data_IF_864213109053
#
_entry.id   IF_864213109053
#
_cell.length_a   1.000
_cell.length_b   1.000
_cell.length_c   1.000
_cell.angle_alpha   90.00
_cell.angle_beta   90.00
_cell.angle_gamma   90.00
#
_symmetry.space_group_name_H-M   'P 1'
#
loop_
_entity.id
_entity.type
_entity.pdbx_description
1 polymer ?
#
# COMPACT_ATOMS: atom_id res chain seq x y z
N UNK A 1 -4.24 13.45 9.69
CA UNK A 1 -5.43 12.86 9.72
C UNK A 1 -5.71 11.62 8.60
N UNK A 2 -6.08 10.46 8.97
CA UNK A 2 -5.70 9.24 7.96
C UNK A 2 -7.29 9.16 7.34
N UNK A 3 -6.98 9.22 6.09
CA UNK A 3 -8.81 8.63 5.36
C UNK A 3 -9.46 7.92 5.77
N UNK A 4 -10.55 8.32 5.69
CA UNK A 4 -11.23 6.73 6.21
C UNK A 4 -11.61 5.64 4.40
N UNK A 5 -12.22 5.38 4.85
CA UNK A 5 -12.37 4.00 3.89
C UNK A 5 -12.88 4.57 2.30
N UNK A 6 -14.08 5.02 2.90
CA UNK A 6 -14.52 5.70 1.22
C UNK A 6 -14.05 6.57 0.39
N UNK A 7 -13.22 7.94 1.65
CA UNK A 7 -12.70 9.46 1.05
C UNK A 7 -11.00 8.52 0.15
N UNK A 8 -10.44 6.91 0.77
CA UNK A 8 -9.14 6.77 0.20
C UNK A 8 -9.99 5.92 -1.01
N UNK A 9 -11.40 5.47 -1.18
CA UNK A 9 -11.28 4.51 -1.99
C UNK A 9 -11.53 5.68 -3.83
N UNK A 10 -12.39 6.75 -3.31
CA UNK A 10 -12.31 7.84 -3.53
C UNK A 10 -11.54 8.28 -4.64
N UNK A 11 -9.64 8.69 -3.69
CA UNK A 11 -8.67 9.58 -4.24
C UNK A 11 -8.03 8.19 -4.88
N UNK A 12 -8.53 6.87 -4.77
CA UNK A 12 -7.40 6.05 -5.40
C UNK A 12 -7.94 5.60 -6.25
N UNK A 13 -9.11 6.03 -6.86
CA UNK A 13 -10.02 5.45 -8.01
C UNK A 13 -10.34 3.86 -7.85
N UNK A 14 -10.46 3.32 -6.49
CA UNK A 14 -10.55 1.56 -6.05
C UNK A 14 -12.36 1.99 -5.63
N UNK A 15 -13.27 1.00 -6.04
CA UNK A 15 -14.40 1.25 -5.96
C UNK A 15 -14.77 0.25 -4.63
N UNK A 16 -13.85 -0.42 -3.93
CA UNK A 16 -13.93 -0.58 -2.32
C UNK A 16 -12.71 -0.78 -1.73
N UNK A 17 -13.06 -0.93 -0.57
CA UNK A 17 -11.91 -1.19 0.08
C UNK A 17 -11.61 -3.00 -0.40
N UNK A 18 -12.67 -3.80 -0.46
CA UNK A 18 -12.04 -4.80 -0.94
C UNK A 18 -11.30 -5.54 -2.28
N UNK A 19 -11.69 -4.26 -3.20
CA UNK A 19 -10.85 -3.93 -4.20
C UNK A 19 -9.03 -3.67 -3.99
N UNK A 20 -8.75 -2.72 -2.93
CA UNK A 20 -8.16 -2.77 -2.67
C UNK A 20 -7.07 -4.03 -2.22
N UNK A 21 -7.74 -4.44 -0.96
CA UNK A 21 -7.52 -5.63 -0.43
C UNK A 21 -7.47 -7.12 -1.69
N UNK A 22 -7.82 -7.04 -2.79
CA UNK A 22 -7.55 -8.03 -4.29
C UNK A 22 -6.09 -7.38 -5.04
N UNK A 23 -6.00 -5.83 -4.67
CA UNK A 23 -5.04 -5.40 -5.29
C UNK A 23 -3.29 -5.34 -4.48
N UNK A 24 -3.71 -5.74 -3.09
CA UNK A 24 -2.61 -6.42 -2.20
C UNK A 24 -2.33 -7.60 -2.65
N UNK A 25 -3.35 -8.66 -2.44
CA UNK A 25 -3.44 -10.06 -2.56
C UNK A 25 -2.46 -10.32 -4.19
N UNK A 26 -3.31 -9.56 -5.31
CA UNK A 26 -2.92 -10.24 -6.49
C UNK A 26 -1.85 -9.28 -6.77
N UNK A 27 -1.54 -8.50 -6.64
CA UNK A 27 -0.26 -7.18 -7.43
C UNK A 27 0.92 -7.05 -6.34
N UNK A 28 0.58 -6.59 -5.11
CA UNK A 28 1.69 -6.28 -4.26
C UNK A 28 1.64 -6.97 -2.91
N UNK A 29 1.73 -8.28 -2.68
CA UNK A 29 1.49 -8.84 -1.63
C UNK A 29 3.20 -9.26 -1.26
N UNK A 30 3.97 -8.89 -1.83
CA UNK A 30 5.42 -9.03 -1.47
C UNK A 30 5.88 -7.31 -0.64
N UNK A 31 5.59 -6.60 -1.33
CA UNK A 31 5.45 -5.01 -0.79
C UNK A 31 4.95 -5.27 0.67
N UNK A 32 3.53 -5.68 0.58
CA UNK A 32 2.93 -5.41 1.31
C UNK A 32 3.81 -6.72 2.55
N UNK A 33 4.02 -7.35 2.62
CA UNK A 33 4.07 -8.48 3.48
C UNK A 33 5.73 -7.49 3.74
N UNK A 34 6.50 -7.20 3.43
CA UNK A 34 7.51 -6.38 3.90
C UNK A 34 7.37 -4.99 4.34
N UNK A 35 6.37 -4.29 4.65
CA UNK A 35 5.75 -3.20 5.08
C UNK A 35 5.64 -3.83 6.73
N UNK A 36 4.73 -5.03 6.19
CA UNK A 36 3.97 -5.40 7.72
C UNK A 36 5.73 -5.76 8.89
N UNK A 37 6.28 -7.06 8.29
CA UNK A 37 7.26 -7.47 8.57
C UNK A 37 8.35 -6.72 9.54
N UNK A 38 8.78 -6.25 8.21
CA UNK A 38 9.94 -5.04 8.48
C UNK A 38 9.48 -4.06 9.38
N UNK A 39 8.68 -3.47 8.84
CA UNK A 39 8.59 -1.91 9.79
C UNK A 39 6.87 -2.08 10.76
N UNK A 40 5.76 -2.46 10.10
CA UNK A 40 4.81 -2.64 11.67
C UNK A 40 5.12 -3.98 12.52
N UNK A 41 5.45 -4.93 12.43
CA UNK A 41 5.59 -5.82 13.38
C UNK A 41 6.90 -5.24 14.83
N UNK A 42 8.32 -4.85 13.62
CA UNK A 42 9.06 -4.13 13.99
C UNK A 42 8.98 -3.06 15.51
N UNK A 43 7.90 -1.85 14.70
CA UNK A 43 7.74 -1.13 15.46
C UNK A 43 6.56 -1.61 16.64
N UNK A 44 5.71 -2.43 16.47
CA UNK A 44 4.84 -2.85 17.78
C UNK A 44 5.49 -3.51 19.06
N UNK A 45 6.53 -4.72 18.30
CA UNK A 45 7.59 -5.16 19.31
C UNK A 45 8.19 -3.99 20.37
N UNK A 46 8.57 -2.89 19.92
CA UNK A 46 8.94 -2.10 20.79
C UNK A 46 8.37 -1.67 21.78
N UNK A 47 6.89 -1.95 21.56
CA UNK A 47 5.91 -0.86 22.26
C UNK A 47 5.85 0.07 21.80
N UNK A 48 5.96 0.74 20.59
CA UNK A 48 5.63 2.38 20.04
C UNK A 48 4.15 2.09 19.52
N UNK A 49 3.64 2.97 19.49
CA UNK A 49 2.04 3.59 19.18
C UNK A 49 2.32 3.30 17.35
N UNK A 50 0.93 3.57 17.16
CA UNK A 50 0.54 3.47 15.23
C UNK A 50 1.13 4.89 14.96
N UNK A 51 2.09 4.58 13.95
CA UNK A 51 3.25 4.97 13.54
C UNK A 51 2.05 6.04 12.18
N UNK A 52 1.72 7.51 13.23
CA UNK A 52 0.59 8.22 12.79
C UNK A 52 1.35 8.82 11.23
N UNK A 53 0.86 8.75 9.89
CA UNK A 53 1.46 9.91 8.94
C UNK A 53 0.75 11.18 9.61
N UNK A 54 1.62 11.72 8.52
CA UNK A 54 1.80 13.62 8.55
C UNK A 54 1.76 14.25 7.23
N UNK A 55 1.65 15.41 7.36
CA UNK A 55 1.30 16.23 5.96
C UNK A 55 2.96 16.75 5.89
N UNK A 56 4.32 16.88 6.74
CA UNK A 56 5.13 16.83 6.47
C UNK A 56 5.65 15.65 5.44
N UNK A 57 5.23 14.81 5.88
CA UNK A 57 5.60 13.03 5.21
C UNK A 57 5.07 13.14 3.74
N UNK A 58 4.02 13.54 3.54
CA UNK A 58 3.33 13.72 2.50
C UNK A 58 3.65 14.74 1.60
N UNK A 59 4.32 16.20 2.31
CA UNK A 59 4.33 16.89 1.55
C UNK A 59 6.05 16.87 0.56
N UNK A 60 6.85 15.36 1.23
CA UNK A 60 7.90 15.12 1.14
C UNK A 60 7.65 14.64 -0.42
N UNK A 61 6.89 13.77 -0.36
CA UNK A 61 6.32 12.76 -1.49
C UNK A 61 6.12 13.65 -2.12
N UNK A 62 5.14 14.60 -2.05
CA UNK A 62 4.37 15.44 -3.61
C UNK A 62 5.77 16.15 -4.11
N UNK A 63 6.95 16.77 -3.28
CA UNK A 63 8.17 17.50 -3.56
C UNK A 63 8.56 16.88 -4.23
N UNK A 64 9.12 16.02 -3.92
CA UNK A 64 10.00 14.77 -4.85
C UNK A 64 9.54 14.16 -5.44
N UNK A 65 8.21 13.53 -6.01
CA UNK A 65 7.31 12.92 -7.16
C UNK A 65 8.14 13.00 -7.89
N UNK A 66 8.63 13.26 -8.97
CA UNK A 66 9.29 13.23 -10.31
C UNK A 66 10.49 11.93 -9.71
N UNK A 67 11.22 12.69 -8.76
CA UNK A 67 12.70 11.46 -8.46
C UNK A 67 11.98 10.62 -8.46
N UNK A 68 10.94 10.27 -7.29
CA UNK A 68 10.85 8.71 -6.92
C UNK A 68 9.90 8.18 -8.19
N UNK A 69 9.31 8.70 -8.69
CA UNK A 69 8.82 7.96 -10.08
C UNK A 69 9.96 7.47 -10.69
N UNK A 70 11.18 7.86 -10.92
CA UNK A 70 12.14 7.73 -11.65
C UNK A 70 12.59 6.37 -11.24
N UNK A 71 12.88 6.65 -9.70
CA UNK A 71 13.08 5.19 -9.38
C UNK A 71 11.69 3.64 -9.25
N UNK A 72 10.36 4.32 -9.32
CA UNK A 72 9.47 3.10 -9.96
C UNK A 72 9.71 2.63 -11.23
N UNK A 73 9.73 3.49 -11.98
CA UNK A 73 10.33 3.22 -13.45
C UNK A 73 11.53 2.35 -13.79
N UNK A 74 12.39 2.59 -12.87
CA UNK A 74 13.78 1.96 -12.68
C UNK A 74 13.31 0.27 -12.14
N UNK A 75 13.19 0.79 -10.98
CA UNK A 75 12.35 -0.45 -10.41
C UNK A 75 11.89 -1.81 -11.06
N UNK A 76 10.65 -1.01 -12.04
CA UNK A 76 9.80 -1.96 -12.77
C UNK A 76 10.81 -2.35 -13.87
N UNK A 77 11.73 -1.71 -14.32
CA UNK A 77 12.53 -2.18 -15.83
C UNK A 77 13.16 -3.35 -15.10
N UNK A 78 13.92 -3.57 -14.19
CA UNK A 78 14.89 -4.11 -12.68
C UNK A 78 14.36 -5.32 -12.88
N UNK A 79 13.08 -5.81 -12.41
CA UNK A 79 11.44 -6.48 -12.45
C UNK A 79 11.40 -7.18 -13.38
N UNK A 80 11.33 -6.77 -14.70
CA UNK A 80 10.82 -7.39 -15.76
C UNK A 80 11.88 -7.97 -16.40
N UNK A 81 12.86 -7.48 -16.72
CA UNK A 81 14.61 -7.82 -16.85
C UNK A 81 14.98 -9.45 -16.13
N UNK A 82 14.54 -9.79 -15.38
CA UNK A 82 14.74 -10.67 -13.90
C UNK A 82 16.25 -10.33 -13.50
N UNK A 83 16.91 -9.33 -13.47
CA UNK A 83 18.07 -8.48 -12.61
C UNK A 83 17.67 -7.99 -11.63
N UNK A 84 17.40 -8.35 -10.44
CA UNK A 84 17.49 -7.68 -9.05
C UNK A 84 19.06 -6.88 -8.95
N UNK A 85 18.82 -5.50 -9.87
CA UNK A 85 20.03 -4.62 -8.95
C UNK A 85 19.90 -4.43 -7.39
N UNK A 86 21.66 -4.39 -7.24
CA UNK A 86 21.97 -4.30 -5.95
C UNK A 86 20.85 -3.65 -5.60
N UNK A 87 19.97 -3.70 -4.41
CA UNK A 87 19.57 -3.12 -3.41
C UNK A 87 20.58 -1.99 -2.75
N UNK A 88 20.64 -0.82 -3.23
CA UNK A 88 21.00 0.31 -2.17
C UNK A 88 20.51 -0.21 -0.87
N UNK A 89 21.57 -1.21 -0.35
CA UNK A 89 21.31 -1.35 1.34
C UNK A 89 20.83 0.10 1.68
N UNK A 90 19.39 0.43 1.90
CA UNK A 90 18.77 1.10 2.65
C UNK A 90 19.03 1.25 3.89
N UNK A 91 20.04 1.95 4.18
CA UNK A 91 20.73 2.13 5.46
C UNK A 91 20.68 1.77 6.65
N UNK A 92 19.88 0.59 7.35
CA UNK A 92 18.79 0.25 8.58
C UNK A 92 19.03 0.96 9.59
N UNK A 93 20.11 2.34 9.51
CA UNK A 93 20.01 3.39 10.62
C UNK A 93 19.22 3.91 10.48
N UNK A 94 18.05 3.96 11.41
CA UNK A 94 16.61 4.87 11.21
C UNK A 94 15.38 4.38 10.78
N UNK A 95 14.32 3.66 11.43
CA UNK A 95 12.80 3.38 11.30
C UNK A 95 12.40 4.88 11.13
N UNK A 96 12.47 5.21 10.20
CA UNK A 96 11.84 6.73 9.84
C UNK A 96 10.60 6.61 8.98
N UNK A 97 9.31 6.21 9.54
CA UNK A 97 8.39 6.23 8.51
C UNK A 97 8.43 6.81 7.20
N UNK A 98 9.03 7.58 7.23
CA UNK A 98 9.49 7.91 5.74
C UNK A 98 9.79 6.97 4.91
N UNK A 99 11.10 6.11 5.10
CA UNK A 99 11.90 5.05 4.45
C UNK A 99 11.27 3.96 4.27
N UNK A 100 9.69 3.52 5.54
CA UNK A 100 9.54 1.87 5.21
C UNK A 100 8.06 2.47 3.94
N UNK A 101 7.86 3.75 3.91
CA UNK A 101 6.98 4.81 3.18
C UNK A 101 7.29 4.66 1.72
N UNK A 102 8.59 4.97 1.77
CA UNK A 102 9.46 5.32 0.37
C UNK A 102 9.18 3.83 -0.55
N UNK A 103 9.73 3.14 0.84
CA UNK A 103 10.32 1.56 0.06
C UNK A 103 8.64 0.73 -0.72
N UNK A 104 7.60 0.98 0.56
CA UNK A 104 6.62 0.25 0.16
C UNK A 104 5.89 1.04 -1.22
N UNK A 105 6.18 2.32 -1.16
CA UNK A 105 5.46 3.15 -2.35
C UNK A 105 6.10 2.39 -4.28
N UNK A 106 7.32 2.44 -3.64
CA UNK A 106 8.15 1.91 -4.96
C UNK A 106 8.08 0.83 -5.40
N UNK A 107 8.13 -0.30 -4.59
CA UNK A 107 7.74 -1.42 -4.89
C UNK A 107 6.79 -1.92 -5.14
N UNK A 108 5.62 -1.26 -4.60
CA UNK A 108 3.88 -1.92 -4.88
C UNK A 108 3.64 -1.50 -6.43
N UNK A 109 4.56 0.45 -6.37
CA UNK A 109 4.32 0.89 -8.12
C UNK A 109 4.90 -0.23 -8.67
N UNK A 110 5.86 -0.10 -8.51
CA UNK A 110 6.71 -1.27 -9.43
C UNK A 110 6.22 -2.35 -10.21
N UNK A 111 5.74 -3.28 -9.16
CA UNK A 111 4.75 -4.74 -8.89
C UNK A 111 3.36 -3.84 -9.78
N UNK A 112 2.83 -3.25 -9.58
CA UNK A 112 1.53 -2.72 -10.19
C UNK A 112 1.75 -2.52 -12.18
N UNK A 113 2.96 -1.68 -12.56
CA UNK A 113 3.48 -1.76 -13.45
C UNK A 113 4.06 -2.62 -14.38
N UNK A 114 4.56 -3.49 -13.68
CA UNK A 114 4.90 -5.14 -14.24
C UNK A 114 3.17 -6.11 -14.50
N UNK A 115 2.70 -5.84 -13.46
CA UNK A 115 0.95 -6.51 -13.63
C UNK A 115 0.46 -5.97 -15.02
N UNK A 116 0.37 -4.71 -14.68
CA UNK A 116 -0.23 -3.99 -15.93
C UNK A 116 0.01 -3.95 -17.61
N UNK A 117 1.28 -4.35 -17.21
CA UNK A 117 2.37 -4.79 -18.91
C UNK A 117 1.79 -5.74 -18.92
N UNK A 118 1.95 -6.98 -18.05
CA UNK A 118 1.84 -8.63 -18.69
C UNK A 118 0.05 -9.13 -18.50
N UNK A 119 -0.89 -7.89 -18.51
CA UNK A 119 -2.29 -7.83 -18.49
C UNK A 119 -2.79 -6.82 -18.43
N UNK A 120 -2.75 -6.37 -19.54
CA UNK A 120 -3.46 -4.12 -19.51
C UNK A 120 -5.02 -4.75 -19.44
N UNK A 121 -5.41 -5.46 -19.09
CA UNK A 121 -7.27 -5.54 -19.40
C UNK A 121 -7.82 -5.85 -17.73
N UNK A 122 -6.27 -6.00 -16.90
CA UNK A 122 -6.55 -5.74 -15.25
C UNK A 122 -7.00 -4.08 -14.47
N UNK A 123 -8.19 -4.42 -13.87
CA UNK A 123 -9.14 -3.22 -13.77
C UNK A 123 -8.64 -2.64 -12.45
N UNK A 124 -7.94 -3.74 -11.45
CA UNK A 124 -7.47 -3.64 -10.08
C UNK A 124 -5.87 -2.67 -10.20
N UNK A 125 -5.33 -2.41 -11.06
CA UNK A 125 -4.01 -1.62 -10.84
C UNK A 125 -4.06 -0.29 -10.95
N UNK A 126 -3.66 0.26 -10.03
CA UNK A 126 -3.01 1.54 -10.02
C UNK A 126 -2.60 2.27 -11.42
N UNK A 127 -1.89 1.48 -11.96
CA UNK A 127 -1.60 2.17 -13.45
C UNK A 127 -3.05 2.68 -14.35
N UNK A 128 -3.26 1.96 -14.38
CA UNK A 128 -4.97 1.99 -15.42
C UNK A 128 -5.17 3.55 -15.17
N UNK A 129 -5.15 4.29 -14.08
CA UNK A 129 -6.17 5.29 -13.45
C UNK A 129 -5.44 6.64 -14.12
N UNK A 130 -6.31 7.16 -14.39
CA UNK A 130 -6.25 8.45 -15.55
C UNK A 130 -5.17 9.78 -14.33
N UNK A 131 -5.60 9.72 -13.09
CA UNK A 131 -4.64 10.63 -12.45
C UNK A 131 -3.17 9.72 -12.16
N UNK A 132 -2.91 8.64 -12.39
CA UNK A 132 -1.52 7.85 -12.12
C UNK A 132 -0.91 8.64 -12.52
N UNK A 133 -1.27 8.77 -14.26
CA UNK A 133 0.03 9.47 -15.04
C UNK A 133 0.30 10.86 -14.68
N UNK A 134 0.14 11.10 -13.69
CA UNK A 134 0.52 12.84 -12.93
C UNK A 134 1.55 12.30 -11.54
N UNK A 135 2.37 12.36 -11.32
CA UNK A 135 3.76 11.65 -10.12
C UNK A 135 3.19 12.38 -9.12
N UNK A 136 2.94 13.82 -9.00
CA UNK A 136 2.39 14.64 -7.53
C UNK A 136 1.08 14.14 -7.04
N UNK A 137 -0.11 13.55 -8.02
CA UNK A 137 -1.13 13.30 -7.85
C UNK A 137 -1.03 12.06 -7.44
N UNK A 138 -0.02 10.90 -8.33
CA UNK A 138 0.08 9.50 -7.84
C UNK A 138 0.51 9.49 -6.29
N UNK A 139 2.07 9.70 -5.96
CA UNK A 139 2.64 9.66 -4.66
C UNK A 139 1.53 10.80 -3.66
N UNK A 140 0.83 11.58 -3.88
CA UNK A 140 -0.33 11.85 -3.02
C UNK A 140 -0.95 10.94 -2.26
N UNK A 141 -1.93 10.47 -3.40
CA UNK A 141 -2.54 9.30 -3.05
C UNK A 141 -2.24 7.91 -2.70
N UNK A 142 -0.82 7.44 -3.09
CA UNK A 142 0.01 6.37 -2.68
C UNK A 142 0.49 7.03 -1.26
N UNK A 143 0.46 8.25 -1.02
CA UNK A 143 0.71 8.31 0.81
C UNK A 143 0.02 8.03 1.58
N UNK A 144 -1.35 8.80 1.09
CA UNK A 144 -2.78 8.14 1.75
C UNK A 144 -3.00 6.62 2.14
N UNK A 145 -3.02 5.99 0.92
CA UNK A 145 -3.19 4.43 1.04
C UNK A 145 -2.03 3.97 1.77
N UNK A 146 -0.88 4.10 1.75
CA UNK A 146 -0.11 3.73 2.36
C UNK A 146 -0.09 3.98 3.88
N UNK A 147 -0.31 5.29 4.52
CA UNK A 147 -1.07 5.73 5.66
C UNK A 147 -2.24 4.67 6.25
N UNK A 148 -3.53 4.81 5.05
CA UNK A 148 -4.48 4.04 5.91
C UNK A 148 -4.29 2.54 5.90
N UNK A 149 -3.46 1.70 4.96
CA UNK A 149 -2.91 0.50 5.70
C UNK A 149 -2.19 -0.06 6.72
N UNK A 150 -0.96 1.21 6.89
CA UNK A 150 -0.53 1.08 8.33
C UNK A 150 -1.26 1.44 9.61
N UNK A 151 -2.64 2.01 9.54
CA UNK A 151 -3.46 2.55 10.68
C UNK A 151 -4.30 0.94 10.71
N UNK A 152 -4.93 0.88 9.41
CA UNK A 152 -5.77 -0.89 9.61
C UNK A 152 -4.77 -1.59 10.18
N UNK A 153 -3.54 -2.04 10.41
CA UNK A 153 -2.96 -2.35 10.48
C UNK A 153 -2.85 -2.25 12.61
N UNK A 154 -2.72 -1.75 13.37
CA UNK A 154 -3.00 -1.02 14.43
C UNK A 154 -4.60 -1.44 14.90
N UNK A 155 -5.41 -0.70 14.00
CA UNK A 155 -7.09 -0.86 14.29
C UNK A 155 -7.62 -1.90 13.29
N UNK A 156 -7.34 -2.81 13.42
CA UNK A 156 -7.79 -4.13 12.76
C UNK A 156 -9.73 -3.46 13.28
N UNK A 157 -10.57 -4.26 12.26
CA UNK A 157 -12.07 -3.63 12.84
C UNK A 157 -12.74 -3.51 13.24
N UNK A 158 -12.40 -4.50 14.73
CA UNK A 158 -13.16 -4.40 15.74
C UNK A 158 -13.17 -3.64 17.05
N UNK A 159 -12.06 -3.01 17.35
CA UNK A 159 -12.00 -1.77 18.44
C UNK A 159 -12.00 -0.53 17.94
N UNK A 160 -13.53 -0.23 17.77
CA UNK A 160 -13.83 1.45 17.86
C UNK A 160 -14.29 1.77 15.94
N UNK A 161 -13.98 1.39 14.97
CA UNK A 161 -14.97 1.50 14.34
C UNK A 161 -16.56 0.83 14.17
N UNK A 162 -16.57 2.28 13.66
CA UNK A 162 -18.55 2.13 13.63
C UNK A 162 -18.75 1.59 11.75
N UNK A 163 -18.96 0.28 11.72
CA UNK A 163 -19.40 0.00 10.29
C UNK A 163 -20.71 0.01 9.57
N UNK A 164 -21.65 1.24 9.51
CA UNK A 164 -23.22 0.96 8.45
C UNK A 164 -22.01 1.11 7.28
N UNK A 165 -20.85 0.73 7.04
CA UNK A 165 -20.71 0.91 5.54
C UNK A 165 -19.30 -0.71 5.59
N UNK A 166 -19.93 -1.37 6.10
CA UNK A 166 -19.53 -2.67 5.41
C UNK A 166 -19.90 -3.24 4.25
N UNK A 167 -19.23 -3.78 3.38
CA UNK A 167 -19.24 -4.80 2.53
C UNK A 167 -18.10 -5.55 2.48
N UNK A 168 -18.28 -6.56 3.26
CA UNK A 168 -17.38 -8.04 3.16
C UNK A 168 -16.03 -8.00 3.75
N UNK A 169 -15.77 -8.98 4.89
CA UNK A 169 -14.46 -9.32 6.08
C UNK A 169 -14.06 -10.44 4.62
N UNK A 170 -12.65 -9.99 4.93
CA UNK A 170 -12.02 -11.41 4.24
C UNK A 170 -11.48 -12.40 5.05
N UNK A 171 -12.09 -13.59 4.72
CA UNK A 171 -11.82 -14.71 5.33
C UNK A 171 -10.50 -15.33 5.15
N UNK A 172 -9.78 -15.93 5.75
CA UNK A 172 -8.27 -16.61 5.51
C UNK A 172 -8.44 -18.09 5.13
N UNK A 173 -8.02 -18.58 3.83
CA UNK A 173 -8.57 -19.85 3.24
C UNK A 173 -7.47 -20.73 4.12
N UNK A 174 -6.90 -20.30 4.99
CA UNK A 174 -6.59 -21.21 5.85
C UNK A 174 -6.78 -22.06 7.28
N UNK A 175 -8.09 -21.29 7.05
CA UNK A 175 -9.57 -21.62 8.71
C UNK A 175 -10.57 -22.39 8.21
N UNK A 176 -10.33 -23.98 8.83
CA UNK A 176 -11.68 -24.45 8.19
C UNK A 176 -12.63 -24.39 8.81
N UNK A 177 -12.83 -23.63 9.72
CA UNK A 177 -13.81 -23.49 10.69
C UNK A 177 -14.90 -22.28 10.38
N UNK A 178 -14.86 -21.97 8.93
CA UNK A 178 -16.00 -20.61 8.68
C UNK A 178 -17.18 -21.88 8.27
N UNK A 179 -18.13 -21.67 9.56
CA UNK A 179 -19.51 -22.66 9.51
C UNK A 179 -20.22 -21.38 8.82
N UNK A 180 -20.90 -22.31 7.87
CA UNK A 180 -21.96 -20.80 6.87
C UNK A 180 -23.37 -20.32 8.43
N UNK A 181 -23.68 -19.30 7.64
CA UNK A 181 -24.57 -18.39 8.46
C UNK A 181 -25.77 -19.16 8.43
N UNK A 182 -26.09 -19.54 9.68
CA UNK A 182 -27.76 -19.95 9.75
C UNK A 182 -28.46 -18.59 9.95
N UNK A 183 -30.08 -18.83 9.15
CA UNK A 183 -30.42 -17.23 9.07
C UNK A 183 -31.51 -16.82 10.76
#
# INVERSE_FOLDING_TARGET
MVLKRPELCRVTGFNSWTDIELWIRDIVATAYHELVEDYLKAFKDRGEKDPGGNGAIKEYFVRFAYDIEKLVTKRAAEMQSGHSGQEQEINKERWLTMHHYKRFMVEALALDRVKAASSPDEKNTISSKAWAANPITLFANMYELTDALCHNYWKPADSDWDPDDSDVPFTDPADPSAEPPQN
#
